data_IF_723245927921
#
_entry.id   IF_723245927921
#
_cell.length_a   1.000
_cell.length_b   1.000
_cell.length_c   1.000
_cell.angle_alpha   90.00
_cell.angle_beta   90.00
_cell.angle_gamma   90.00
#
_symmetry.space_group_name_H-M   'P 1'
#
loop_
_entity.id
_entity.type
_entity.pdbx_description
1 polymer ?
#
# COMPACT_ATOMS: atom_id res chain seq x y z
N UNK A 1 -2.00 12.82 -39.20
CA UNK A 1 -2.22 12.80 -37.70
C UNK A 1 -1.26 12.71 -36.86
N UNK A 2 -1.33 13.99 -36.08
CA UNK A 2 0.01 13.76 -34.80
C UNK A 2 0.11 12.75 -34.35
N UNK A 3 0.95 11.71 -33.99
CA UNK A 3 0.90 10.60 -33.13
C UNK A 3 0.75 10.99 -31.66
N UNK A 4 -0.29 10.39 -30.71
CA UNK A 4 -0.84 10.32 -29.71
C UNK A 4 0.71 9.91 -29.21
N UNK A 5 1.39 10.26 -28.68
CA UNK A 5 2.65 9.61 -27.57
C UNK A 5 1.95 9.73 -25.88
N UNK A 6 1.76 8.14 -26.03
CA UNK A 6 1.11 7.99 -24.20
C UNK A 6 2.38 7.68 -23.53
N UNK A 7 2.65 8.51 -22.87
CA UNK A 7 4.11 8.92 -21.92
C UNK A 7 3.73 7.06 -21.00
N UNK A 8 2.29 6.70 -20.70
CA UNK A 8 2.31 5.27 -19.97
C UNK A 8 3.25 4.19 -20.45
N UNK A 9 2.89 4.17 -21.91
CA UNK A 9 3.56 3.25 -22.73
C UNK A 9 5.09 2.51 -22.75
N UNK A 10 5.53 4.21 -22.78
CA UNK A 10 7.16 4.52 -22.65
C UNK A 10 7.31 4.07 -21.08
N UNK A 11 6.69 4.43 -20.32
CA UNK A 11 7.38 3.87 -18.98
C UNK A 11 6.83 2.27 -18.90
N UNK A 12 6.17 1.99 -18.51
CA UNK A 12 5.78 0.31 -18.85
C UNK A 12 6.78 -0.27 -19.68
N UNK A 13 7.37 0.12 -20.56
CA UNK A 13 8.43 -0.54 -21.59
C UNK A 13 9.74 0.35 -20.96
N UNK A 14 10.32 0.90 -20.50
CA UNK A 14 10.67 1.26 -19.50
C UNK A 14 11.31 0.27 -18.76
N UNK A 15 10.11 -0.06 -17.83
CA UNK A 15 10.08 -1.12 -16.41
C UNK A 15 10.13 -2.27 -16.86
N UNK A 16 9.84 -3.00 -17.79
CA UNK A 16 10.08 -4.02 -18.49
C UNK A 16 11.66 -4.21 -18.68
N UNK A 17 12.15 -3.54 -19.55
CA UNK A 17 13.61 -3.36 -19.85
C UNK A 17 14.40 -3.46 -19.06
N UNK A 18 14.20 -2.65 -17.79
CA UNK A 18 14.97 -2.98 -16.21
C UNK A 18 14.95 -4.22 -15.43
N UNK A 19 13.48 -4.91 -16.19
CA UNK A 19 13.11 -6.01 -15.32
C UNK A 19 13.59 -7.01 -15.71
N UNK A 20 14.30 -7.39 -17.00
CA UNK A 20 14.90 -8.27 -18.19
C UNK A 20 16.65 -8.25 -17.64
N UNK A 21 17.15 -7.15 -17.67
CA UNK A 21 17.79 -6.28 -17.33
C UNK A 21 18.45 -6.61 -16.07
N UNK A 22 17.71 -6.78 -14.77
CA UNK A 22 18.18 -7.48 -13.56
C UNK A 22 18.76 -8.33 -13.17
N UNK A 23 20.12 -7.96 -13.41
CA UNK A 23 21.02 -8.79 -12.88
C UNK A 23 21.96 -8.47 -11.31
N UNK A 24 21.20 -8.43 -10.60
CA UNK A 24 21.97 -7.92 -9.07
C UNK A 24 21.96 -8.75 -8.05
N UNK A 25 22.78 -9.83 -7.84
CA UNK A 25 22.94 -10.70 -6.61
C UNK A 25 22.21 -9.88 -4.97
N UNK A 26 22.96 -8.62 -5.47
CA UNK A 26 22.54 -7.79 -4.01
C UNK A 26 20.84 -7.26 -3.65
N UNK A 27 20.31 -7.35 -5.42
CA UNK A 27 18.94 -6.78 -5.25
C UNK A 27 18.08 -8.43 -4.59
N UNK A 28 18.10 -9.73 -5.23
CA UNK A 28 17.64 -10.47 -4.37
C UNK A 28 18.03 -10.69 -2.68
N UNK A 29 19.44 -10.26 -2.29
CA UNK A 29 19.62 -10.56 -0.71
C UNK A 29 18.80 -9.49 -0.33
N UNK A 30 18.22 -8.58 -0.67
CA UNK A 30 18.07 -7.19 -0.17
C UNK A 30 16.39 -7.77 0.08
N UNK A 31 15.31 -8.18 -1.24
CA UNK A 31 14.30 -9.13 -1.02
C UNK A 31 14.43 -9.84 -0.12
N UNK A 32 15.16 -11.05 -0.18
CA UNK A 32 14.97 -12.26 0.78
C UNK A 32 15.29 -11.48 1.94
N UNK A 33 16.23 -10.44 2.49
CA UNK A 33 16.09 -9.93 3.96
C UNK A 33 14.72 -8.87 4.16
N UNK A 34 14.55 -8.26 3.35
CA UNK A 34 12.78 -7.82 3.62
C UNK A 34 12.28 -9.40 4.02
N UNK A 35 11.71 -9.96 3.29
CA UNK A 35 10.88 -11.18 3.53
C UNK A 35 11.15 -11.45 5.16
N UNK A 36 12.13 -12.39 5.31
CA UNK A 36 12.67 -12.54 6.63
C UNK A 36 12.60 -11.73 7.65
N UNK A 37 12.87 -10.68 7.12
CA UNK A 37 12.89 -9.75 8.35
C UNK A 37 11.15 -9.38 8.84
N UNK A 38 10.46 -9.42 8.31
CA UNK A 38 9.17 -9.12 8.39
C UNK A 38 8.60 -10.20 8.61
N UNK A 39 8.55 -11.65 8.54
CA UNK A 39 8.05 -12.58 9.06
C UNK A 39 8.25 -12.89 10.17
N UNK A 40 9.71 -12.24 10.48
CA UNK A 40 10.23 -12.32 12.18
C UNK A 40 9.70 -11.37 13.03
N UNK A 41 8.90 -9.98 12.01
CA UNK A 41 8.12 -8.98 12.71
C UNK A 41 6.38 -9.52 13.31
N UNK A 42 6.34 -9.99 12.26
CA UNK A 42 5.06 -10.30 12.26
C UNK A 42 4.26 -11.76 13.16
N UNK A 43 5.59 -12.97 13.17
CA UNK A 43 5.15 -13.89 14.12
C UNK A 43 5.10 -14.04 15.24
N UNK A 44 5.16 -13.99 16.30
CA UNK A 44 5.23 -14.03 17.73
C UNK A 44 5.87 -14.60 17.99
N UNK A 45 7.43 -14.46 17.84
CA UNK A 45 8.43 -15.45 18.67
C UNK A 45 8.65 -15.13 20.12
N UNK A 46 7.63 -15.43 21.21
CA UNK A 46 8.09 -15.30 22.43
C UNK A 46 9.53 -15.31 22.99
N UNK A 47 10.34 -14.29 21.87
CA UNK A 47 11.93 -14.30 22.23
C UNK A 47 11.70 -13.03 23.39
N UNK A 48 13.04 -13.15 23.75
CA UNK A 48 13.37 -11.47 24.60
C UNK A 48 13.25 -10.59 23.97
N UNK A 49 12.97 -9.39 24.92
CA UNK A 49 12.67 -8.47 24.54
C UNK A 49 13.83 -7.45 23.46
N UNK A 50 14.90 -7.54 23.59
CA UNK A 50 16.29 -7.76 23.54
C UNK A 50 15.82 -7.58 21.18
N UNK A 51 15.53 -9.09 21.43
CA UNK A 51 15.64 -9.91 20.05
C UNK A 51 14.53 -9.45 19.37
N UNK A 52 13.01 -8.85 19.68
CA UNK A 52 11.70 -8.13 18.73
C UNK A 52 12.75 -6.72 18.75
N UNK A 53 13.46 -6.12 19.34
CA UNK A 53 13.62 -4.88 18.47
C UNK A 53 14.59 -4.85 17.70
N UNK A 54 15.88 -6.16 17.71
CA UNK A 54 16.57 -6.24 16.69
C UNK A 54 15.93 -6.16 15.53
N UNK A 55 14.89 -6.83 15.69
CA UNK A 55 14.26 -7.57 14.22
C UNK A 55 13.30 -6.34 13.89
N UNK A 56 12.66 -5.09 14.69
CA UNK A 56 11.77 -3.89 13.46
C UNK A 56 13.27 -3.70 13.57
N UNK A 57 14.88 -3.26 13.70
CA UNK A 57 15.70 -2.48 13.00
C UNK A 57 15.91 -3.05 11.83
N UNK A 58 16.25 -4.59 11.46
CA UNK A 58 16.76 -4.99 10.67
C UNK A 58 15.27 -5.21 9.61
N UNK A 59 14.44 -5.12 9.94
CA UNK A 59 13.01 -4.85 9.09
C UNK A 59 13.07 -3.83 8.33
N UNK A 60 13.25 -2.75 9.59
CA UNK A 60 13.42 -1.12 8.72
C UNK A 60 14.41 -0.66 7.65
N UNK A 61 15.67 -1.29 8.00
CA UNK A 61 17.23 -1.35 7.04
C UNK A 61 16.94 -1.90 5.87
N UNK A 62 15.96 -3.22 5.69
CA UNK A 62 15.66 -3.79 5.14
C UNK A 62 14.93 -3.45 3.70
N UNK A 63 13.76 -2.71 4.47
CA UNK A 63 12.58 -2.07 3.70
C UNK A 63 13.19 -0.53 3.58
N UNK A 64 13.70 -0.23 3.89
CA UNK A 64 14.30 1.28 3.19
C UNK A 64 15.32 1.07 1.79
N UNK A 65 16.03 -0.07 2.06
CA UNK A 65 17.10 -0.91 1.47
C UNK A 65 16.55 -1.28 0.07
N UNK A 66 15.49 -2.01 -0.20
CA UNK A 66 14.45 -2.63 -0.83
C UNK A 66 14.01 -1.46 -1.78
N UNK A 67 13.28 -0.63 -0.94
CA UNK A 67 12.57 0.34 -1.43
C UNK A 67 13.40 1.66 -2.48
N UNK A 68 14.84 1.56 -2.03
CA UNK A 68 15.66 2.17 -2.80
C UNK A 68 16.07 1.66 -4.10
N UNK A 69 16.35 0.63 -3.84
CA UNK A 69 16.86 -0.61 -4.69
C UNK A 69 15.96 -0.74 -5.93
N UNK A 70 14.29 -0.51 -5.70
CA UNK A 70 13.46 -1.15 -6.71
C UNK A 70 13.11 0.73 -7.23
N UNK A 71 13.24 1.83 -6.72
CA UNK A 71 13.47 3.09 -7.49
C UNK A 71 14.31 3.16 -7.80
N UNK A 72 15.77 2.99 -8.18
CA UNK A 72 17.23 3.07 -8.66
C UNK A 72 17.07 2.39 -9.76
N UNK A 73 16.46 1.19 -9.81
CA UNK A 73 16.65 0.01 -10.49
C UNK A 73 16.12 -0.26 -11.81
N UNK A 74 14.64 -0.45 -11.14
CA UNK A 74 13.58 -0.47 -11.52
C UNK A 74 12.88 0.79 -12.38
N UNK A 75 13.08 1.52 -10.99
CA UNK A 75 11.73 2.67 -11.51
C UNK A 75 10.06 2.51 -11.51
N UNK A 76 9.35 1.50 -11.37
CA UNK A 76 7.78 1.54 -11.53
C UNK A 76 7.05 2.24 -11.79
N UNK A 77 6.18 2.41 -12.57
CA UNK A 77 5.24 3.14 -13.03
C UNK A 77 4.09 3.11 -11.59
N UNK A 78 3.80 3.97 -10.97
CA UNK A 78 2.94 4.39 -10.68
C UNK A 78 1.88 3.46 -10.43
N UNK A 79 0.94 3.39 -11.67
CA UNK A 79 -0.24 3.03 -12.21
C UNK A 79 0.07 1.41 -12.11
N UNK A 80 0.84 1.01 -12.38
CA UNK A 80 1.26 -0.61 -12.06
C UNK A 80 1.26 -0.87 -10.29
N UNK A 81 1.73 0.04 -9.52
CA UNK A 81 2.02 -0.36 -7.90
C UNK A 81 0.50 -0.04 -8.04
N UNK A 82 -0.05 0.91 -8.26
CA UNK A 82 -1.69 0.79 -7.90
C UNK A 82 -2.54 -0.29 -8.47
N UNK A 83 -2.20 -0.60 -9.19
CA UNK A 83 -3.18 -1.97 -10.14
C UNK A 83 -2.53 -3.54 -8.79
N UNK A 84 -1.37 -3.04 -8.83
CA UNK A 84 -0.66 -4.43 -8.01
C UNK A 84 -1.31 -4.58 -6.91
N UNK A 85 -1.51 -3.34 -5.98
CA UNK A 85 -1.89 -2.65 -4.32
C UNK A 85 -3.11 -3.48 -4.60
N UNK A 86 -4.16 -2.82 -5.31
CA UNK A 86 -5.65 -3.15 -5.57
C UNK A 86 -5.42 -4.95 -6.06
N UNK A 87 -4.46 -5.69 -7.03
CA UNK A 87 -5.01 -7.26 -6.94
C UNK A 87 -4.44 -7.78 -5.40
N UNK A 88 -3.43 -6.93 -4.85
CA UNK A 88 -3.32 -7.91 -3.88
C UNK A 88 -3.98 -8.18 -2.77
N UNK A 89 -4.46 -6.43 -2.79
CA UNK A 89 -5.97 -6.53 -1.83
C UNK A 89 -7.11 -7.36 -1.84
N UNK A 90 -7.26 -7.48 -2.99
CA UNK A 90 -8.62 -8.62 -3.50
C UNK A 90 -8.33 -9.77 -2.77
N UNK A 91 -7.00 -10.22 -2.67
CA UNK A 91 -6.50 -11.72 -2.67
C UNK A 91 -6.60 -12.12 -0.92
N UNK A 92 -6.14 -10.55 -0.45
CA UNK A 92 -5.69 -10.65 0.95
C UNK A 92 -7.25 -10.37 1.68
N UNK A 93 -8.43 -9.84 1.08
CA UNK A 93 -10.03 -9.54 1.47
C UNK A 93 -10.35 -11.01 1.20
N UNK A 94 -10.44 -11.89 0.52
CA UNK A 94 -10.30 -13.16 0.12
C UNK A 94 -9.68 -14.59 1.47
N UNK A 95 -8.89 -14.16 1.86
CA UNK A 95 -7.93 -15.31 2.36
C UNK A 95 -8.73 -14.54 4.08
N UNK A 96 -9.02 -13.22 4.32
CA UNK A 96 -9.42 -12.69 5.46
C UNK A 96 -11.12 -13.23 5.53
N UNK A 97 -11.79 -12.94 4.31
CA UNK A 97 -13.15 -13.89 4.62
C UNK A 97 -13.41 -15.31 4.50
N UNK A 98 -12.25 -15.74 4.03
CA UNK A 98 -12.28 -17.54 4.44
C UNK A 98 -12.18 -17.89 5.88
N UNK A 99 -10.81 -17.04 6.52
CA UNK A 99 -10.85 -17.19 7.70
C UNK A 99 -12.12 -16.34 8.93
N UNK A 100 -12.47 -15.70 8.46
CA UNK A 100 -14.43 -15.22 9.25
C UNK A 100 -15.24 -15.80 8.62
N UNK A 101 -15.56 -16.43 7.43
CA UNK A 101 -16.65 -17.09 7.30
C UNK A 101 -17.08 -18.32 7.91
N UNK A 102 -16.05 -19.19 8.02
CA UNK A 102 -15.82 -19.98 9.11
C UNK A 102 -16.67 -19.70 10.50
N UNK A 103 -17.52 -18.72 10.79
CA UNK A 103 -17.69 -18.28 11.69
C UNK A 103 -18.78 -18.76 12.88
N UNK A 104 -19.53 -19.76 12.29
CA UNK A 104 -20.44 -20.49 13.00
C UNK A 104 -19.72 -21.11 14.14
N UNK A 105 -18.54 -21.25 14.04
CA UNK A 105 -17.65 -22.66 15.07
C UNK A 105 -16.46 -21.34 16.35
N UNK A 106 -17.19 -19.98 16.27
CA UNK A 106 -16.50 -18.80 16.92
C UNK A 106 -16.06 -18.80 17.56
N UNK A 107 -15.04 -19.39 18.86
CA UNK A 107 -14.09 -18.79 19.82
C UNK A 107 -13.37 -19.25 19.94
N UNK A 108 -12.72 -20.24 18.67
CA UNK A 108 -11.10 -21.22 18.84
C UNK A 108 -10.60 -21.23 18.02
N UNK A 109 -11.06 -20.68 16.69
CA UNK A 109 -11.01 -20.36 15.49
C UNK A 109 -9.87 -19.33 15.43
N UNK A 110 -10.12 -17.94 15.67
CA UNK A 110 -9.56 -16.90 15.90
C UNK A 110 -8.49 -16.87 16.34
N UNK A 111 -7.62 -17.58 17.00
CA UNK A 111 -6.51 -17.59 17.53
C UNK A 111 -5.48 -18.50 17.00
N UNK A 112 -5.78 -19.81 15.84
CA UNK A 112 -5.24 -20.66 15.27
C UNK A 112 -5.83 -20.69 14.04
N UNK A 113 -6.53 -19.61 12.47
CA UNK A 113 -5.74 -20.04 11.03
C UNK A 113 -5.01 -21.17 11.13
N UNK A 114 -4.78 -21.92 10.38
CA UNK A 114 -3.95 -23.15 10.01
C UNK A 114 -2.61 -22.45 9.46
N UNK A 115 -1.50 -22.81 9.66
CA UNK A 115 -0.10 -22.42 9.37
C UNK A 115 0.12 -22.08 7.83
N UNK A 116 -0.63 -22.57 6.94
CA UNK A 116 -0.77 -22.32 5.68
C UNK A 116 -1.76 -20.62 5.42
N UNK A 117 -2.84 -20.49 6.19
CA UNK A 117 -3.90 -19.62 5.63
C UNK A 117 -3.17 -18.48 6.12
N UNK A 118 -2.09 -18.29 7.49
CA UNK A 118 -1.52 -17.67 8.00
C UNK A 118 -0.29 -16.96 7.58
N UNK A 119 0.26 -17.97 7.05
CA UNK A 119 1.98 -17.88 6.07
C UNK A 119 1.32 -16.72 4.64
N UNK A 120 -0.06 -17.07 4.36
CA UNK A 120 -0.97 -16.44 3.01
C UNK A 120 -1.23 -15.20 3.52
N UNK A 121 -2.01 -15.10 4.33
CA UNK A 121 -1.88 -13.30 4.66
C UNK A 121 -0.84 -12.69 4.83
N UNK A 122 0.54 -13.16 5.65
CA UNK A 122 1.28 -12.31 5.61
C UNK A 122 2.27 -12.37 4.57
N UNK A 123 2.26 -12.91 3.25
CA UNK A 123 2.85 -12.93 2.05
C UNK A 123 2.09 -11.62 0.93
N UNK A 124 0.71 -11.68 1.65
CA UNK A 124 -0.27 -10.39 1.14
C UNK A 124 -0.47 -9.27 1.52
N UNK A 125 -0.04 -9.37 3.17
CA UNK A 125 -0.09 -8.04 3.94
C UNK A 125 1.88 -7.84 3.33
N UNK A 126 2.73 -8.25 3.29
CA UNK A 126 4.19 -7.85 3.07
C UNK A 126 3.91 -7.52 1.79
N UNK A 127 3.61 -7.88 0.62
CA UNK A 127 3.38 -7.58 -0.72
C UNK A 127 2.75 -5.71 -0.74
N UNK A 128 1.48 -5.92 -0.07
CA UNK A 128 0.43 -4.65 0.17
C UNK A 128 1.80 -3.65 0.56
N UNK A 129 2.21 -3.76 1.72
CA UNK A 129 2.67 -2.87 2.16
C UNK A 129 4.34 -2.19 1.44
N UNK A 130 4.66 -3.35 1.00
CA UNK A 130 5.71 -2.89 -0.38
C UNK A 130 5.49 -2.04 -1.25
N UNK A 131 3.81 -2.36 -1.95
CA UNK A 131 3.74 -1.70 -2.88
C UNK A 131 2.92 -0.30 -2.95
N UNK A 132 2.79 0.04 -1.54
CA UNK A 132 2.16 0.98 -1.57
C UNK A 132 2.95 2.26 -0.45
N UNK A 133 4.11 1.71 0.04
CA UNK A 133 5.66 2.30 0.14
C UNK A 133 6.15 2.66 -1.36
N UNK A 134 6.48 1.97 -2.17
CA UNK A 134 6.73 1.83 -3.11
C UNK A 134 5.92 3.45 -4.26
N UNK A 135 4.30 3.04 -4.12
CA UNK A 135 3.98 4.39 -4.06
C UNK A 135 4.06 5.73 -3.48
N UNK A 136 4.21 5.43 -2.11
CA UNK A 136 4.58 6.77 -1.32
C UNK A 136 6.06 7.19 -1.46
N UNK A 137 6.94 7.12 -2.02
CA UNK A 137 8.44 6.78 -2.11
C UNK A 137 8.05 7.58 -3.73
N UNK A 138 7.51 7.11 -4.73
CA UNK A 138 7.72 7.71 -5.79
C UNK A 138 6.70 9.13 -5.93
N UNK A 139 5.51 9.29 -5.27
CA UNK A 139 4.97 10.70 -4.93
C UNK A 139 5.60 11.14 -4.16
N UNK A 140 6.81 10.80 -3.20
CA UNK A 140 7.24 12.13 -2.35
C UNK A 140 8.79 12.47 -2.58
N UNK A 141 9.05 11.94 -3.99
CA UNK A 141 10.55 12.85 -4.22
C UNK A 141 11.60 11.76 -3.87
N UNK A 142 10.93 10.43 -2.91
CA UNK A 142 11.80 9.47 -2.51
C UNK A 142 12.54 9.61 -1.19
N UNK A 143 11.66 10.97 -0.60
CA UNK A 143 12.62 11.23 0.86
C UNK A 143 12.28 10.09 1.87
N UNK A 144 12.77 9.92 2.11
CA UNK A 144 12.78 8.42 3.79
C UNK A 144 11.71 8.85 4.80
N UNK A 145 11.61 10.35 4.82
CA UNK A 145 11.14 10.47 6.18
C UNK A 145 9.90 10.74 5.94
N UNK A 146 9.45 10.97 4.91
CA UNK A 146 7.91 10.53 4.16
C UNK A 146 7.44 9.20 4.70
N UNK A 147 7.70 8.07 4.62
CA UNK A 147 7.91 6.63 4.95
C UNK A 147 7.84 6.18 6.51
N UNK A 148 8.42 6.73 7.10
CA UNK A 148 8.46 6.81 8.74
C UNK A 148 7.49 7.89 8.89
N UNK A 149 7.01 9.01 8.75
CA UNK A 149 5.77 9.98 8.84
C UNK A 149 4.32 9.11 8.77
N UNK A 150 4.36 8.42 7.18
CA UNK A 150 3.53 7.13 7.11
C UNK A 150 3.34 5.80 8.05
N UNK A 151 4.13 5.35 8.56
CA UNK A 151 4.82 4.43 9.65
C UNK A 151 4.14 4.90 10.68
N UNK A 152 4.53 6.23 11.13
CA UNK A 152 3.98 6.65 12.61
C UNK A 152 2.33 7.45 12.55
N UNK A 153 2.12 7.76 11.41
CA UNK A 153 0.48 7.75 11.32
C UNK A 153 -0.11 6.15 11.48
N UNK A 154 0.63 4.86 10.65
CA UNK A 154 0.09 3.87 10.52
C UNK A 154 -0.25 3.34 12.09
N UNK A 155 1.09 3.52 12.64
CA UNK A 155 0.93 3.26 14.38
C UNK A 155 -0.04 3.66 14.81
N UNK A 156 -0.02 4.93 15.00
CA UNK A 156 -1.43 5.79 15.74
C UNK A 156 -2.77 5.40 15.21
N UNK A 157 -2.96 4.82 14.33
CA UNK A 157 -3.97 5.03 13.46
C UNK A 157 -4.54 3.31 13.84
N UNK A 158 -3.86 2.40 14.14
CA UNK A 158 -3.57 1.01 14.58
C UNK A 158 -4.08 1.21 16.10
N UNK A 159 -3.27 2.10 16.78
CA UNK A 159 -3.98 2.06 18.50
C UNK A 159 -4.94 2.96 18.33
N UNK A 160 -5.60 3.73 17.39
CA UNK A 160 -6.95 4.48 18.15
C UNK A 160 -8.00 3.27 17.10
N UNK A 161 -9.22 3.25 19.37
CA UNK A 161 -10.38 3.30 17.90
C UNK A 161 -11.37 4.17 18.32
N UNK A 162 -11.11 5.04 18.66
CA UNK A 162 -11.84 6.53 18.77
C UNK A 162 -12.46 6.75 17.27
N UNK A 163 -13.53 6.94 16.92
CA UNK A 163 -14.29 7.65 15.88
C UNK A 163 -13.42 9.01 15.16
N UNK A 164 -13.64 9.98 16.01
CA UNK A 164 -13.39 11.23 16.15
C UNK A 164 -11.61 11.12 15.59
N UNK A 165 -11.24 10.62 16.86
CA UNK A 165 -9.60 10.59 15.96
C UNK A 165 -8.98 9.77 14.60
N UNK A 166 -9.89 8.30 14.43
CA UNK A 166 -9.76 8.20 13.29
C UNK A 166 -9.89 9.05 12.01
N UNK A 167 -11.39 9.81 12.37
CA UNK A 167 -11.80 11.11 11.72
C UNK A 167 -10.77 12.03 11.12
N UNK A 168 -9.88 12.65 12.02
CA UNK A 168 -8.92 13.45 11.96
C UNK A 168 -7.54 12.83 10.93
N UNK A 169 -7.40 11.75 11.74
CA UNK A 169 -6.18 11.08 11.11
C UNK A 169 -6.45 10.77 9.78
N UNK A 170 -7.86 10.41 9.28
CA UNK A 170 -7.94 10.23 7.37
C UNK A 170 -8.04 11.39 7.06
N UNK A 171 -8.64 12.79 7.68
CA UNK A 171 -8.77 13.87 7.07
C UNK A 171 -7.10 14.75 7.28
N UNK A 172 -6.24 14.39 7.60
CA UNK A 172 -4.46 14.41 7.81
C UNK A 172 -3.81 13.71 6.62
N UNK A 173 -4.28 12.21 6.68
CA UNK A 173 -3.63 11.56 5.27
C UNK A 173 -4.41 11.90 4.43
N UNK A 174 -5.63 12.64 4.02
CA UNK A 174 -5.72 12.84 2.82
C UNK A 174 -5.56 13.77 2.44
N UNK A 175 -5.27 15.11 3.13
CA UNK A 175 -4.11 16.29 2.94
C UNK A 175 -2.60 15.70 2.39
N UNK A 176 -2.29 15.16 3.33
CA UNK A 176 -1.01 14.45 3.18
C UNK A 176 -0.75 14.01 1.25
N UNK A 177 -1.68 13.13 1.04
CA UNK A 177 -1.53 12.24 0.28
C UNK A 177 -2.03 13.14 -1.08
N UNK A 178 -2.82 14.01 -0.79
CA UNK A 178 -3.44 14.68 -1.83
C UNK A 178 -2.41 16.15 -2.34
N UNK A 179 -1.80 16.60 -1.24
CA UNK A 179 -0.02 17.46 -1.53
C UNK A 179 0.81 16.76 -2.28
N UNK A 180 0.88 15.38 -1.70
CA UNK A 180 2.23 14.13 -2.18
C UNK A 180 1.97 13.84 -3.82
N UNK A 181 1.01 13.54 -3.95
CA UNK A 181 0.71 12.91 -5.25
C UNK A 181 0.77 13.76 -6.86
N UNK A 182 2.13 13.41 -7.04
CA UNK A 182 2.80 13.98 -8.17
C UNK A 182 2.76 13.17 -9.42
N UNK A 183 3.03 12.28 -9.55
CA UNK A 183 2.62 11.69 -10.74
C UNK A 183 1.72 11.81 -11.57
N UNK A 184 0.82 11.87 -11.63
CA UNK A 184 -0.34 12.94 -12.21
C UNK A 184 0.08 13.70 -12.97
N UNK A 185 0.68 14.45 -12.23
CA UNK A 185 1.04 15.49 -13.02
C UNK A 185 2.49 15.63 -14.55
N UNK A 186 2.76 14.63 -14.37
CA UNK A 186 3.50 13.96 -15.80
C UNK A 186 2.35 13.34 -16.88
N UNK A 187 1.06 13.34 -16.77
CA UNK A 187 0.43 12.18 -17.53
C UNK A 187 0.08 13.44 -18.47
N UNK A 188 -0.11 13.00 -19.68
CA UNK A 188 -1.02 13.76 -21.08
C UNK A 188 -2.41 14.05 -20.76
N UNK A 189 -2.98 15.22 -21.34
CA UNK A 189 -4.71 15.61 -21.30
C UNK A 189 -5.88 14.26 -21.26
N UNK A 190 -5.20 13.03 -22.57
CA UNK A 190 -5.63 12.08 -22.65
C UNK A 190 -5.95 11.24 -21.49
N UNK A 191 -4.41 10.98 -21.22
CA UNK A 191 -4.33 10.18 -20.02
C UNK A 191 -5.21 10.60 -18.93
N UNK A 192 -4.86 11.54 -18.75
CA UNK A 192 -5.72 11.84 -17.13
C UNK A 192 -7.29 12.07 -17.57
N UNK A 193 -8.11 11.88 -18.43
CA UNK A 193 -9.75 11.33 -18.74
C UNK A 193 -9.55 9.79 -18.61
N UNK A 194 -8.71 9.31 -18.96
CA UNK A 194 -8.61 7.95 -18.81
C UNK A 194 -8.58 7.45 -17.34
N UNK A 195 -7.53 7.44 -16.32
CA UNK A 195 -7.03 7.38 -15.25
C UNK A 195 -8.24 8.11 -14.59
N UNK A 196 -9.20 9.27 -14.97
CA UNK A 196 -9.88 9.61 -14.08
C UNK A 196 -11.18 8.42 -14.22
N UNK A 197 -11.48 8.32 -15.05
CA UNK A 197 -12.34 7.15 -15.49
C UNK A 197 -12.26 5.49 -14.70
N UNK A 198 -10.68 4.95 -14.95
CA UNK A 198 -10.59 4.24 -14.27
C UNK A 198 -11.06 4.44 -12.71
N UNK A 199 -9.56 5.53 -12.15
CA UNK A 199 -9.37 5.48 -10.60
C UNK A 199 -10.97 5.44 -9.84
N UNK A 200 -12.24 5.95 -10.72
CA UNK A 200 -13.61 5.98 -10.59
C UNK A 200 -14.13 4.79 -10.12
N UNK A 201 -14.36 3.79 -11.28
CA UNK A 201 -14.63 2.48 -10.94
C UNK A 201 -14.03 1.73 -10.21
N UNK A 202 -12.63 1.75 -10.00
CA UNK A 202 -11.69 1.22 -8.77
C UNK A 202 -11.86 2.20 -7.46
N UNK A 203 -12.46 3.20 -7.21
CA UNK A 203 -12.70 3.95 -5.87
C UNK A 203 -13.69 3.13 -5.31
N UNK A 204 -15.03 3.08 -6.19
CA UNK A 204 -16.05 2.50 -6.04
C UNK A 204 -16.25 1.21 -5.49
N UNK A 205 -15.65 0.50 -6.94
CA UNK A 205 -15.27 -1.12 -6.22
C UNK A 205 -14.64 -1.56 -4.72
N UNK A 206 -13.79 -0.64 -4.69
CA UNK A 206 -12.52 -0.58 -3.77
C UNK A 206 -13.36 -0.48 -2.09
N UNK A 207 -14.61 0.14 -2.46
CA UNK A 207 -14.74 1.27 -1.18
C UNK A 207 -16.36 0.15 -0.76
N UNK A 208 -16.30 -0.86 -2.10
CA UNK A 208 -17.64 -2.17 -1.63
C UNK A 208 -16.58 -3.16 -0.78
N UNK A 209 -15.99 -3.51 -1.02
CA UNK A 209 -15.05 -4.71 -0.62
C UNK A 209 -14.95 -4.76 1.19
N UNK A 210 -15.29 -3.78 1.59
CA UNK A 210 -15.04 -4.03 2.80
C UNK A 210 -14.99 -4.89 3.85
N UNK A 211 -13.50 -5.90 3.87
CA UNK A 211 -13.46 -7.28 4.54
C UNK A 211 -14.01 -7.37 6.00
N UNK A 212 -14.20 -6.45 6.60
CA UNK A 212 -13.87 -5.62 7.83
C UNK A 212 -15.72 -5.44 7.93
N UNK A 213 -16.52 -5.40 7.06
CA UNK A 213 -17.57 -5.14 8.05
C UNK A 213 -18.64 -5.86 8.73
N UNK A 214 -19.07 -5.83 9.51
CA UNK A 214 -19.00 -6.96 10.62
C UNK A 214 -18.94 -7.21 11.79
N UNK A 215 -17.41 -7.11 11.79
CA UNK A 215 -16.21 -7.22 12.59
C UNK A 215 -16.06 -6.08 13.63
N UNK A 216 -16.74 -6.69 15.05
CA UNK A 216 -16.51 -5.32 16.42
C UNK A 216 -15.32 -5.55 16.91
N UNK A 217 -14.62 -4.32 16.90
CA UNK A 217 -13.19 -4.16 17.65
C UNK A 217 -13.16 -4.72 19.01
N UNK A 218 -14.36 -5.18 19.99
CA UNK A 218 -14.09 -6.32 20.89
C UNK A 218 -13.88 -7.85 20.78
N UNK A 219 -14.12 -8.39 19.37
CA UNK A 219 -13.71 -9.48 18.99
C UNK A 219 -12.68 -9.60 18.29
N UNK A 220 -11.98 -8.85 18.45
CA UNK A 220 -10.37 -8.43 17.74
C UNK A 220 -9.26 -8.06 19.03
N UNK A 221 -9.46 -8.36 20.21
CA UNK A 221 -9.02 -7.76 21.32
C UNK A 221 -7.30 -7.90 21.24
N UNK A 222 -7.34 -9.69 21.03
CA UNK A 222 -5.64 -10.31 21.18
C UNK A 222 -4.96 -10.17 19.79
N UNK A 223 -5.34 -10.14 19.15
CA UNK A 223 -4.82 -9.86 17.46
C UNK A 223 -4.69 -8.47 16.72
N UNK A 224 -4.96 -7.32 18.01
CA UNK A 224 -4.88 -5.96 17.18
C UNK A 224 -3.85 -5.13 15.90
N UNK A 225 -2.47 -6.11 15.57
CA UNK A 225 -2.15 -5.96 14.60
C UNK A 225 -2.41 -6.84 13.09
N UNK A 226 -2.36 -7.94 13.73
CA UNK A 226 -3.20 -8.95 12.47
C UNK A 226 -4.13 -8.31 11.76
N UNK A 227 -5.44 -7.81 12.54
CA UNK A 227 -6.63 -6.77 11.93
C UNK A 227 -6.20 -5.63 11.88
N UNK A 228 -5.54 -4.71 12.38
CA UNK A 228 -5.86 -3.49 12.30
C UNK A 228 -4.33 -3.01 11.76
N UNK A 229 -3.80 -3.55 10.97
CA UNK A 229 -2.85 -3.47 9.33
C UNK A 229 -3.39 -3.25 8.29
N UNK A 230 -4.18 -4.76 8.25
CA UNK A 230 -4.49 -4.96 6.77
C UNK A 230 -5.95 -3.42 6.68
N UNK A 231 -6.54 -3.33 8.05
CA UNK A 231 -7.42 -2.28 8.32
C UNK A 231 -7.40 -0.93 7.83
N UNK A 232 -6.25 -0.49 8.66
CA UNK A 232 -5.23 0.48 8.28
C UNK A 232 -4.76 0.81 6.63
N UNK A 233 -4.18 -0.14 6.04
CA UNK A 233 -4.05 0.04 4.89
C UNK A 233 -5.11 0.02 3.95
N UNK A 234 -6.26 -0.74 3.84
CA UNK A 234 -7.65 -0.52 3.35
C UNK A 234 -8.21 1.00 3.03
N UNK A 235 -8.13 1.40 4.84
CA UNK A 235 -8.57 3.31 5.02
C UNK A 235 -7.21 4.06 3.98
N UNK A 236 -6.36 3.58 4.05
CA UNK A 236 -5.47 4.56 3.48
C UNK A 236 -5.12 4.48 2.18
N UNK A 237 -5.43 3.21 1.29
CA UNK A 237 -5.66 2.96 0.06
C UNK A 237 -6.52 3.52 -0.44
N UNK A 238 -8.08 3.45 0.22
CA UNK A 238 -9.50 3.90 0.13
C UNK A 238 -9.05 5.51 -0.09
N UNK A 239 -8.41 6.52 0.91
CA UNK A 239 -8.21 8.03 0.84
C UNK A 239 -6.97 8.07 -0.22
N UNK A 240 -6.26 7.51 -0.62
CA UNK A 240 -5.16 7.65 -1.68
C UNK A 240 -5.83 7.61 -2.91
N UNK A 241 -6.60 6.68 -3.02
CA UNK A 241 -7.69 6.40 -4.59
C UNK A 241 -9.09 8.19 -4.36
N UNK A 242 -9.65 8.29 -3.23
CA UNK A 242 -9.93 9.79 -3.28
C UNK A 242 -9.14 10.99 -3.31
N UNK A 243 -8.22 10.84 -2.82
CA UNK A 243 -7.14 11.84 -3.23
C UNK A 243 -6.02 12.29 -4.33
N UNK A 244 -6.51 11.02 -5.47
CA UNK A 244 -6.24 10.58 -7.00
C UNK A 244 -7.33 11.59 -7.74
N UNK A 245 -8.56 11.39 -7.40
CA UNK A 245 -9.87 11.84 -8.14
C UNK A 245 -9.94 13.24 -7.76
N UNK A 246 -9.77 13.68 -6.88
CA UNK A 246 -9.43 15.27 -6.48
C UNK A 246 -8.63 15.85 -7.20
N UNK A 247 -7.59 15.41 -7.18
CA UNK A 247 -5.90 15.35 -7.60
C UNK A 247 -6.15 15.42 -9.79
N UNK A 248 -6.84 14.66 -10.07
CA UNK A 248 -6.94 14.31 -11.36
C UNK A 248 -7.65 15.91 -11.92
N UNK A 249 -8.63 16.50 -11.79
CA UNK A 249 -9.48 17.19 -12.11
C UNK A 249 -9.31 18.63 -11.83
N UNK A 250 -7.78 18.84 -10.74
CA UNK A 250 -7.18 20.47 -10.26
C UNK A 250 -5.82 19.71 -11.43
N UNK A 251 -5.18 18.75 -11.78
CA UNK A 251 -4.02 18.63 -12.69
C UNK A 251 -4.62 19.18 -13.88
N UNK A 252 -6.18 18.75 -14.57
CA UNK A 252 -6.69 19.02 -15.69
C UNK A 252 -6.54 20.34 -15.88
N UNK A 253 -6.97 21.42 -14.72
CA UNK A 253 -7.37 22.56 -15.23
C UNK A 253 -5.95 23.20 -15.14
N UNK A 254 -4.88 22.91 -14.00
CA UNK A 254 -4.01 24.24 -13.90
C UNK A 254 -2.95 23.52 -14.89
N UNK A 255 -2.58 22.61 -15.28
CA UNK A 255 -1.55 21.77 -16.56
C UNK A 255 -1.98 22.36 -17.87
N UNK A 256 -3.48 22.64 -17.80
CA UNK A 256 -4.18 21.98 -19.41
C UNK A 256 -4.94 23.53 -20.06
N UNK A 257 -5.77 24.04 -19.02
CA UNK A 257 -6.82 25.22 -19.44
C UNK A 257 -5.42 26.47 -19.91
N UNK A 258 -5.98 27.02 -21.05
CA UNK A 258 -5.69 28.16 -21.81
C UNK A 258 -5.41 29.48 -20.60
N UNK A 259 -5.65 28.91 -19.56
CA UNK A 259 -5.76 30.83 -18.58
C UNK A 259 -4.52 30.93 -18.02
N UNK A 260 -3.55 29.22 -18.22
CA UNK A 260 -2.40 29.50 -17.38
C UNK A 260 -1.24 29.15 -18.50
N UNK A 261 -1.25 29.31 -19.24
CA UNK A 261 -0.18 29.81 -20.65
C UNK A 261 -0.50 31.42 -21.05
#
# INVERSE_FOLDING_TARGET
MPEFKFQVGARFKHFWLNLETLKARDFYITLAGWGISFLLVLLPLELWFNLNFLFYVLHVYFWFRLIEALHTKLRPPCELLVGLFFLFYHLEAAVLHSAYASSSFFRFAVSTPGPFLQFTHILFLSALILFFSLVLAENSKKTKGVLVLYAVLAFIGIQTEDFFHLFILQVILFILLLRRTTWLESLTKVECWIYLVAVFFLFRHFSGLNPFQGIESSEVAEAKFWYGLPRFLYLLFKIYLLAVLVKIPIVLVYNFASLSR
#
